data_IF_621545361366
#
_entry.id   IF_621545361366
#
_cell.length_a   1.000
_cell.length_b   1.000
_cell.length_c   1.000
_cell.angle_alpha   90.00
_cell.angle_beta   90.00
_cell.angle_gamma   90.00
#
_symmetry.space_group_name_H-M   'P 1'
#
loop_
_entity.id
_entity.type
_entity.pdbx_description
1 polymer ?
#
# COMPACT_ATOMS: atom_id res chain seq x y z
N UNK A 1 5.23 -9.76 11.25
CA UNK A 1 3.25 -10.32 10.67
C UNK A 1 3.85 -9.18 9.63
N UNK A 2 3.89 -9.92 8.52
CA UNK A 2 3.20 -9.63 7.23
C UNK A 2 1.25 -9.84 7.45
N UNK A 3 0.30 -8.48 6.96
CA UNK A 3 -0.62 -8.23 6.60
C UNK A 3 -0.91 -8.03 5.14
N UNK A 4 -2.07 -9.08 4.66
CA UNK A 4 -2.46 -8.51 3.86
C UNK A 4 -1.93 -8.39 2.09
N UNK A 5 -1.02 -9.01 1.90
CA UNK A 5 0.10 -9.15 0.23
C UNK A 5 -1.12 -8.75 -0.70
N UNK A 6 -0.71 -8.25 -1.36
CA UNK A 6 -1.75 -8.23 -2.62
C UNK A 6 -0.49 -7.84 -3.50
N UNK A 7 -0.87 -9.09 -4.94
CA UNK A 7 0.36 -8.27 -5.95
C UNK A 7 -0.11 -7.55 -6.96
N UNK A 8 1.02 -6.99 -7.65
CA UNK A 8 0.09 -5.62 -8.63
C UNK A 8 0.08 -6.85 -9.71
N UNK A 9 -0.63 -6.09 -10.88
CA UNK A 9 -1.14 -6.81 -11.94
C UNK A 9 0.36 -7.04 -12.81
N UNK A 10 0.24 -8.44 -13.82
CA UNK A 10 1.31 -8.68 -13.85
C UNK A 10 1.69 -8.37 -15.13
N UNK A 11 3.03 -7.92 -15.51
CA UNK A 11 3.72 -6.96 -16.49
C UNK A 11 3.95 -8.03 -17.64
N UNK A 12 3.83 -7.65 -18.70
CA UNK A 12 4.03 -8.68 -20.21
C UNK A 12 5.10 -9.55 -20.12
N UNK A 13 6.66 -8.84 -18.92
CA UNK A 13 7.69 -9.80 -18.52
C UNK A 13 7.42 -10.93 -17.73
N UNK A 14 5.97 -11.08 -17.07
CA UNK A 14 5.29 -12.25 -16.15
C UNK A 14 6.46 -11.48 -15.00
N UNK A 15 7.13 -10.36 -14.95
CA UNK A 15 6.98 -9.85 -12.97
C UNK A 15 6.05 -9.15 -12.52
N UNK A 16 6.12 -8.96 -11.21
CA UNK A 16 5.25 -8.24 -10.57
C UNK A 16 5.98 -8.40 -8.97
N UNK A 17 5.35 -7.27 -8.75
CA UNK A 17 5.32 -6.97 -7.28
C UNK A 17 4.55 -7.01 -6.22
N UNK A 18 5.02 -7.08 -4.76
CA UNK A 18 3.86 -7.59 -3.86
C UNK A 18 4.19 -6.42 -2.54
N UNK A 19 2.83 -5.82 -2.32
CA UNK A 19 2.21 -4.46 -1.90
C UNK A 19 1.52 -5.42 -0.02
N UNK A 20 2.17 -4.92 0.93
CA UNK A 20 1.73 -5.60 2.28
C UNK A 20 1.99 -4.65 3.58
N UNK A 21 1.28 -5.23 4.19
CA UNK A 21 1.68 -4.40 5.42
C UNK A 21 2.46 -4.42 6.63
N UNK A 22 3.15 -3.86 6.99
CA UNK A 22 4.23 -4.36 8.01
C UNK A 22 4.11 -3.51 9.06
N UNK A 23 3.38 -4.28 10.12
CA UNK A 23 3.80 -3.61 11.98
C UNK A 23 5.08 -2.99 12.33
N UNK A 24 5.02 -1.76 12.90
CA UNK A 24 6.02 -1.17 13.16
C UNK A 24 6.36 -1.82 14.72
N UNK A 25 5.21 -2.20 15.49
CA UNK A 25 5.91 -3.16 16.44
C UNK A 25 5.36 -4.34 16.18
N UNK A 26 6.08 -5.51 15.71
CA UNK A 26 5.65 -6.73 15.47
C UNK A 26 5.08 -7.23 16.92
N UNK A 27 6.01 -7.28 17.95
CA UNK A 27 5.74 -7.82 19.08
C UNK A 27 3.83 -7.30 19.55
N UNK A 28 3.62 -6.07 19.12
CA UNK A 28 2.90 -5.79 19.67
C UNK A 28 1.36 -5.40 18.23
N UNK A 29 1.48 -6.14 16.99
CA UNK A 29 0.71 -6.24 16.15
C UNK A 29 -0.69 -5.85 15.73
N UNK A 30 -1.56 -6.27 17.08
CA UNK A 30 -2.87 -6.03 17.26
C UNK A 30 -3.58 -4.80 17.35
N UNK A 31 -2.28 -4.04 18.33
CA UNK A 31 -2.71 -2.56 18.51
C UNK A 31 -1.66 -1.10 17.51
N UNK A 32 -0.88 -2.07 16.90
CA UNK A 32 0.32 -1.43 16.16
C UNK A 32 -0.23 -1.08 15.31
N UNK A 33 0.89 0.50 15.05
CA UNK A 33 0.23 1.01 12.91
C UNK A 33 1.07 0.08 12.63
N UNK A 34 0.66 0.47 11.25
CA UNK A 34 1.37 -0.17 9.81
C UNK A 34 1.93 0.48 8.91
N UNK A 35 3.10 0.10 8.36
CA UNK A 35 3.64 0.94 7.00
C UNK A 35 3.21 -0.18 5.77
N UNK A 36 3.43 0.73 4.95
CA UNK A 36 2.60 0.20 3.90
C UNK A 36 4.18 -0.01 3.11
N UNK A 37 4.58 -1.59 2.69
CA UNK A 37 5.69 -1.70 1.90
C UNK A 37 5.46 -2.66 0.51
N UNK A 38 6.53 -2.55 -0.16
CA UNK A 38 6.34 -3.37 -1.69
C UNK A 38 8.01 -3.88 -1.36
N UNK A 39 7.88 -4.96 -2.39
CA UNK A 39 8.74 -6.08 -2.68
C UNK A 39 8.41 -6.70 -3.78
N UNK A 40 10.00 -7.49 -4.31
CA UNK A 40 10.07 -7.74 -5.80
C UNK A 40 9.34 -9.57 -5.20
N UNK A 41 8.71 -9.90 -6.26
CA UNK A 41 8.85 -11.48 -6.29
C UNK A 41 9.54 -12.45 -5.66
N UNK A 42 10.33 -12.81 -5.43
CA UNK A 42 11.63 -13.02 -4.87
C UNK A 42 11.84 -12.43 -3.25
N UNK A 43 10.75 -11.62 -3.26
CA UNK A 43 11.19 -11.05 -1.75
C UNK A 43 12.54 -9.99 -1.41
N UNK A 44 13.00 -10.00 -2.58
CA UNK A 44 14.00 -8.88 -2.72
C UNK A 44 13.48 -7.81 -2.81
N UNK A 45 14.52 -6.72 -2.84
CA UNK A 45 14.04 -5.14 -3.28
C UNK A 45 13.00 -4.13 -2.12
N UNK A 46 13.38 -4.55 -1.23
CA UNK A 46 11.62 -4.18 0.06
C UNK A 46 12.06 -3.04 0.20
N UNK A 47 11.09 -1.60 -0.36
CA UNK A 47 10.82 -0.78 -0.05
C UNK A 47 9.74 -0.19 1.02
N UNK A 48 9.59 0.76 1.78
CA UNK A 48 8.82 1.28 2.31
C UNK A 48 8.20 2.63 1.85
N UNK A 49 6.66 2.30 1.79
CA UNK A 49 6.01 3.71 0.41
C UNK A 49 5.38 4.63 1.52
N UNK A 50 4.89 4.10 2.56
CA UNK A 50 4.16 4.90 3.92
C UNK A 50 4.36 4.23 5.14
N UNK A 51 4.37 4.97 6.68
CA UNK A 51 4.18 6.68 6.31
C UNK A 51 5.49 7.26 5.99
N UNK A 52 5.00 8.48 5.17
CA UNK A 52 6.62 9.64 5.55
C UNK A 52 6.75 9.82 6.95
N UNK A 53 7.85 10.63 6.52
CA UNK A 53 8.09 11.44 7.89
C UNK A 53 7.39 12.33 9.00
N UNK A 54 7.24 11.60 9.44
CA UNK A 54 6.55 12.56 11.40
C UNK A 54 4.80 11.91 10.32
N UNK A 55 4.23 11.51 9.95
CA UNK A 55 3.10 10.92 9.69
C UNK A 55 3.07 9.20 10.86
N UNK A 56 1.84 9.29 11.25
CA UNK A 56 1.28 7.99 11.55
C UNK A 56 1.07 6.98 11.38
N UNK A 57 1.39 5.38 11.31
CA UNK A 57 1.25 4.46 10.09
C UNK A 57 -0.43 4.39 9.98
N UNK A 58 -0.11 3.24 8.96
CA UNK A 58 -1.65 3.17 9.00
C UNK A 58 -2.23 1.68 9.72
N UNK A 59 -3.76 2.29 10.13
CA UNK A 59 -4.49 0.76 10.99
C UNK A 59 -4.48 -0.18 9.48
N UNK A 60 -5.00 -1.51 10.38
CA UNK A 60 -4.57 -2.70 9.86
C UNK A 60 -6.22 -3.01 8.43
N UNK A 61 -5.35 -2.96 7.30
CA UNK A 61 -6.47 -3.27 5.90
C UNK A 61 -6.01 -3.95 4.85
N UNK A 62 -6.57 -3.86 3.86
CA UNK A 62 -6.23 -4.54 2.35
C UNK A 62 -5.96 -3.34 1.87
N UNK A 63 -4.96 -3.21 0.99
CA UNK A 63 -4.98 -2.26 -0.21
C UNK A 63 -5.02 -2.46 -1.42
N UNK A 64 -4.97 -2.07 -2.26
CA UNK A 64 -5.58 -2.49 -3.57
C UNK A 64 -5.10 -2.03 -4.69
N UNK A 65 -4.23 -2.72 -5.72
CA UNK A 65 -3.60 -2.38 -6.97
C UNK A 65 -4.95 -1.43 -7.70
N UNK A 66 -4.35 -0.53 -8.99
CA UNK A 66 -4.85 -0.32 -10.07
C UNK A 66 -4.90 -1.47 -10.82
N UNK A 67 -5.79 -1.41 -11.59
CA UNK A 67 -5.99 -2.97 -12.81
C UNK A 67 -5.26 -2.01 -13.99
N UNK A 68 -4.93 -3.29 -14.47
CA UNK A 68 -3.53 -3.16 -15.66
C UNK A 68 -4.45 -2.26 -17.09
N UNK A 69 -4.03 -1.24 -16.94
CA UNK A 69 -4.40 -0.14 -18.61
C UNK A 69 -4.59 0.80 -18.22
N UNK A 70 -3.27 1.65 -18.79
CA UNK A 70 -2.95 2.82 -19.26
C UNK A 70 -2.37 3.98 -18.65
N UNK A 71 -2.57 3.83 -17.21
CA UNK A 71 -1.98 4.58 -16.24
C UNK A 71 -0.71 4.03 -15.14
N UNK A 72 0.32 4.31 -14.43
CA UNK A 72 1.63 4.00 -13.58
C UNK A 72 0.86 3.22 -12.74
N UNK A 73 1.64 1.82 -12.27
CA UNK A 73 0.65 0.83 -11.40
C UNK A 73 0.35 1.67 -10.36
N UNK A 74 -0.42 2.02 -9.53
CA UNK A 74 -0.76 2.89 -8.16
C UNK A 74 -1.34 1.48 -7.13
N UNK A 75 -0.82 1.86 -5.97
CA UNK A 75 -1.28 1.03 -4.93
C UNK A 75 -2.72 2.72 -4.39
N UNK A 76 -3.76 2.04 -3.82
CA UNK A 76 -4.61 2.63 -3.39
C UNK A 76 -4.56 2.46 -1.53
N UNK A 77 -5.22 3.01 -1.13
CA UNK A 77 -4.81 3.22 0.54
C UNK A 77 -6.05 3.78 1.28
N UNK A 78 -6.39 3.22 2.58
CA UNK A 78 -6.67 4.57 3.29
C UNK A 78 -6.04 4.98 4.02
N UNK A 79 -5.90 6.39 4.75
CA UNK A 79 -5.08 7.06 5.66
C UNK A 79 -6.37 7.99 6.01
N UNK A 80 -6.18 8.14 7.53
CA UNK A 80 -6.78 8.84 8.11
C UNK A 80 -8.28 9.07 7.70
N UNK A 81 -9.08 7.90 6.90
CA UNK A 81 -10.32 8.12 6.23
C UNK A 81 -10.59 8.92 5.19
N UNK A 82 -9.04 8.89 4.26
CA UNK A 82 -9.00 9.37 2.79
C UNK A 82 -8.56 8.30 2.06
N UNK A 83 -9.16 8.57 0.89
CA UNK A 83 -8.72 7.33 -0.62
C UNK A 83 -7.37 8.41 -0.48
N UNK A 84 -6.13 7.29 -0.76
CA UNK A 84 -5.03 7.85 -1.23
C UNK A 84 -4.06 7.01 -1.85
N UNK A 85 -3.50 7.13 -2.75
CA UNK A 85 -2.73 6.85 -3.91
C UNK A 85 -1.04 6.90 -3.70
N UNK A 86 -0.30 5.65 -4.02
CA UNK A 86 0.91 5.80 -3.48
C UNK A 86 1.67 4.94 -4.97
N UNK A 87 2.62 6.07 -5.63
CA UNK A 87 3.45 5.11 -6.73
C UNK A 87 4.29 4.50 -6.13
N UNK A 88 4.25 3.09 -6.57
CA UNK A 88 5.72 2.24 -5.47
C UNK A 88 7.56 1.85 -6.24
N UNK A 89 6.72 3.35 -7.54
CA UNK A 89 8.39 3.27 -8.04
C UNK A 89 9.04 4.40 -7.24
N UNK A 90 8.21 5.63 -7.19
CA UNK A 90 8.88 6.90 -6.85
C UNK A 90 8.69 7.12 -5.23
N UNK A 91 7.46 6.31 -4.73
CA UNK A 91 6.95 6.94 -3.47
C UNK A 91 5.84 8.16 -3.53
N UNK A 92 5.68 8.33 -4.44
CA UNK A 92 5.07 9.89 -4.42
C UNK A 92 3.48 9.50 -4.20
N UNK A 93 3.16 10.06 -2.78
CA UNK A 93 1.91 10.09 -2.66
C UNK A 93 0.86 10.84 -3.16
N UNK A 94 -0.82 10.66 -3.72
CA UNK A 94 -1.28 12.29 -3.67
C UNK A 94 -2.91 11.26 -3.42
N UNK A 95 -3.24 12.39 -2.73
CA UNK A 95 -4.64 12.30 -1.52
C UNK A 95 -5.79 12.56 -3.06
N UNK A 96 -6.75 11.76 -3.02
CA UNK A 96 -8.07 11.55 -3.84
C UNK A 96 -9.32 12.33 -3.02
N UNK A 97 -9.57 12.19 -1.61
CA UNK A 97 -10.49 12.36 -0.80
C UNK A 97 -9.85 13.59 0.07
N UNK A 98 -10.70 13.91 0.91
CA UNK A 98 -10.40 15.20 1.89
C UNK A 98 -11.19 15.36 3.10
N UNK A 99 -12.51 14.22 2.83
CA UNK A 99 -13.70 14.46 4.13
C UNK A 99 -13.24 13.21 5.06
N UNK A 100 -12.47 12.50 4.57
CA UNK A 100 -12.06 11.43 6.55
C UNK A 100 -13.03 10.63 6.26
N UNK A 101 -14.13 10.21 5.29
CA UNK A 101 -15.76 9.60 5.57
C UNK A 101 -15.09 7.91 4.78
N UNK A 102 -13.92 7.61 4.05
CA UNK A 102 -13.62 6.70 3.05
C UNK A 102 -13.55 5.62 4.22
N UNK A 103 -14.05 4.59 3.88
CA UNK A 103 -13.85 3.44 4.79
C UNK A 103 -13.83 2.22 4.05
N UNK A 104 -13.79 2.23 2.63
CA UNK A 104 -13.51 0.98 1.76
C UNK A 104 -12.95 1.30 0.58
N UNK A 105 -12.56 0.39 -0.08
CA UNK A 105 -11.59 0.66 -1.03
C UNK A 105 -12.25 -0.38 -2.46
N UNK A 106 -12.63 -0.43 -3.29
CA UNK A 106 -12.72 -1.70 -4.16
C UNK A 106 -12.84 -1.29 -5.49
N UNK A 107 -12.06 -2.05 -6.44
CA UNK A 107 -11.63 -1.64 -7.95
C UNK A 107 -12.32 -2.51 -8.56
N UNK A 108 -13.22 -2.71 -9.40
CA UNK A 108 -14.15 -3.28 -10.07
C UNK A 108 -13.78 -3.37 -11.56
#
# INVERSE_FOLDING_TARGET
MFSYPVISPVADSGNFVVAYLSAINPEQSDTSKYELRVMDRDGSNVKKLFPGEGVQGLSPQSVVWAPSGETQSVIAFIAQGNLEFVDPDTGAITQITGDGSVSKIDWK
#
